data_IF_597645636671
#
_entry.id   IF_597645636671
#
_cell.length_a   1.000
_cell.length_b   1.000
_cell.length_c   1.000
_cell.angle_alpha   90.00
_cell.angle_beta   90.00
_cell.angle_gamma   90.00
#
_symmetry.space_group_name_H-M   'P 1'
#
loop_
_entity.id
_entity.type
_entity.pdbx_description
1 polymer ?
#
# COMPACT_ATOMS: atom_id res chain seq x y z
N UNK A 1 29.49 30.70 3.35
CA UNK A 1 30.30 30.53 1.95
C UNK A 1 30.53 28.69 1.83
N UNK A 2 30.77 28.22 0.82
CA UNK A 2 30.72 26.97 0.67
C UNK A 2 32.59 26.73 0.57
N UNK A 3 33.35 25.82 0.45
CA UNK A 3 35.09 25.65 0.51
C UNK A 3 35.22 26.70 -0.90
N UNK A 4 34.51 26.75 -1.99
CA UNK A 4 34.53 27.26 -3.15
C UNK A 4 34.29 29.06 -3.09
N UNK A 5 33.87 29.28 -1.99
CA UNK A 5 33.83 30.63 -1.78
C UNK A 5 32.42 31.50 -2.52
N UNK A 6 31.38 30.70 -2.59
CA UNK A 6 30.05 30.99 -2.93
C UNK A 6 29.19 30.87 -1.68
N UNK A 7 28.25 31.97 -1.64
CA UNK A 7 27.41 32.39 -0.77
C UNK A 7 26.28 31.05 -0.64
N UNK A 8 26.47 30.74 -0.04
CA UNK A 8 24.85 29.40 0.53
C UNK A 8 24.09 30.69 1.17
N UNK A 9 22.73 30.49 0.48
CA UNK A 9 21.23 30.55 1.68
C UNK A 9 21.18 29.60 2.41
N UNK A 10 20.87 29.80 3.80
CA UNK A 10 20.88 29.16 4.76
C UNK A 10 19.52 29.14 5.21
N UNK A 11 18.66 28.45 5.20
CA UNK A 11 17.38 29.10 6.82
C UNK A 11 17.82 28.48 7.72
N UNK A 12 17.76 29.81 8.63
CA UNK A 12 17.92 29.52 10.48
C UNK A 12 16.33 29.69 11.02
N UNK A 13 16.01 29.16 11.89
CA UNK A 13 15.16 29.14 12.98
C UNK A 13 16.17 29.91 13.87
N UNK A 14 15.30 31.30 14.52
CA UNK A 14 15.71 31.23 15.93
C UNK A 14 14.97 30.76 16.92
N UNK A 15 16.13 30.32 17.86
CA UNK A 15 15.71 29.27 18.84
C UNK A 15 14.83 29.56 19.76
N UNK A 16 14.50 30.95 20.27
CA UNK A 16 14.11 31.99 21.22
C UNK A 16 12.42 31.75 20.46
N UNK A 17 12.67 32.20 19.42
CA UNK A 17 10.58 32.80 18.66
C UNK A 17 10.54 31.43 17.68
N UNK A 18 11.35 30.42 17.48
CA UNK A 18 10.80 29.56 16.47
C UNK A 18 10.77 27.78 16.65
N UNK A 19 11.47 27.78 18.32
CA UNK A 19 11.37 26.43 18.71
C UNK A 19 10.02 25.87 19.08
N UNK A 20 9.00 26.35 19.88
CA UNK A 20 7.77 26.10 20.33
C UNK A 20 7.13 25.58 18.70
N UNK A 21 7.04 26.06 17.93
CA UNK A 21 6.73 26.01 16.33
C UNK A 21 7.36 25.09 15.79
N UNK A 22 8.43 24.48 16.12
CA UNK A 22 9.23 23.41 15.46
C UNK A 22 8.56 22.40 16.27
N UNK A 23 9.12 22.41 18.05
CA UNK A 23 7.76 21.16 18.65
C UNK A 23 6.37 20.91 18.26
N UNK A 24 5.54 21.93 17.64
CA UNK A 24 4.14 21.72 17.63
C UNK A 24 4.34 20.85 16.76
N UNK A 25 4.97 21.43 15.43
CA UNK A 25 5.37 20.61 13.83
C UNK A 25 5.88 19.27 14.12
N UNK A 26 6.46 19.12 14.72
CA UNK A 26 7.31 17.70 15.49
C UNK A 26 5.98 17.00 15.67
N UNK A 27 5.12 17.68 16.96
CA UNK A 27 4.63 16.80 17.83
C UNK A 27 3.07 16.56 16.75
N UNK A 28 2.76 17.11 15.77
CA UNK A 28 1.30 17.42 14.66
C UNK A 28 2.09 16.37 13.70
N UNK A 29 2.97 16.31 13.00
CA UNK A 29 3.47 15.54 12.54
C UNK A 29 3.18 13.78 12.62
N UNK A 30 4.14 13.35 14.28
CA UNK A 30 3.89 12.73 14.95
C UNK A 30 2.83 12.27 15.36
N UNK A 31 1.89 12.97 15.54
CA UNK A 31 0.31 12.43 15.43
C UNK A 31 -0.10 11.53 14.71
N UNK A 32 0.19 12.70 13.07
CA UNK A 32 -0.23 12.15 12.19
C UNK A 32 0.18 10.92 11.34
N UNK A 33 1.46 10.91 11.72
CA UNK A 33 1.77 9.50 11.24
C UNK A 33 1.28 8.04 12.87
N UNK A 34 1.16 8.02 13.68
CA UNK A 34 0.76 7.57 14.51
C UNK A 34 -0.94 7.03 13.97
N UNK A 35 -1.85 8.07 14.33
CA UNK A 35 -3.45 8.06 13.96
C UNK A 35 -3.70 8.19 12.67
N UNK A 36 -2.79 8.64 11.25
CA UNK A 36 -3.41 8.28 9.86
C UNK A 36 -2.93 7.37 9.22
N UNK A 37 -1.35 7.70 9.09
CA UNK A 37 -0.53 6.57 8.60
C UNK A 37 -0.71 5.33 8.87
N UNK A 38 -0.47 4.75 10.10
CA UNK A 38 0.09 3.85 10.69
C UNK A 38 -1.36 3.19 11.32
N UNK A 39 -2.34 3.75 11.20
CA UNK A 39 -3.57 3.23 11.89
C UNK A 39 -3.89 2.06 10.81
N UNK A 40 -3.95 1.30 11.72
CA UNK A 40 -4.53 -0.41 11.19
C UNK A 40 -5.34 -0.20 9.85
N UNK A 41 -6.40 0.23 9.83
CA UNK A 41 -7.44 0.13 8.84
C UNK A 41 -6.95 0.84 7.25
N UNK A 42 -5.70 1.69 7.87
CA UNK A 42 -5.37 2.30 6.74
C UNK A 42 -4.28 1.48 6.13
N UNK A 43 -3.13 0.78 7.03
CA UNK A 43 -2.41 -0.28 6.70
C UNK A 43 -3.34 -1.21 5.73
N UNK A 44 -4.29 -2.18 6.16
CA UNK A 44 -5.19 -2.76 6.05
C UNK A 44 -5.63 -3.07 4.65
N UNK A 45 -5.80 -1.66 4.10
CA UNK A 45 -6.92 -1.23 2.75
C UNK A 45 -5.38 -1.28 1.88
N UNK A 46 -4.02 -0.52 2.11
CA UNK A 46 -2.60 -0.82 1.32
C UNK A 46 -2.17 -2.22 0.70
N UNK A 47 -2.05 -3.05 2.37
CA UNK A 47 -1.98 -4.11 1.46
C UNK A 47 -3.14 -5.17 0.89
N UNK A 48 -3.99 -5.34 0.79
CA UNK A 48 -5.26 -5.37 0.27
C UNK A 48 -4.87 -4.91 -1.14
N UNK A 49 -4.45 -3.23 -1.35
CA UNK A 49 -4.74 -2.99 -2.50
C UNK A 49 -3.51 -3.43 -3.70
N UNK A 50 -2.11 -3.77 -2.88
CA UNK A 50 -0.80 -4.32 -3.26
C UNK A 50 -1.34 -5.76 -3.53
N UNK A 51 -2.15 -6.87 -2.49
CA UNK A 51 -2.04 -7.86 -3.30
C UNK A 51 -2.93 -8.28 -4.45
N UNK A 52 -3.86 -7.03 -4.60
CA UNK A 52 -5.16 -6.97 -5.59
C UNK A 52 -4.31 -6.53 -6.99
N UNK A 53 -3.26 -6.08 -6.70
CA UNK A 53 -2.35 -5.43 -7.99
C UNK A 53 -1.47 -6.67 -8.37
N UNK A 54 -0.89 -7.24 -7.05
CA UNK A 54 -0.32 -8.33 -7.34
C UNK A 54 -0.95 -9.43 -8.17
N UNK A 55 -2.12 -9.97 -8.25
CA UNK A 55 -2.71 -10.93 -8.79
C UNK A 55 -3.36 -10.71 -9.80
N UNK A 56 -3.84 -9.23 -10.20
CA UNK A 56 -4.09 -8.84 -11.37
C UNK A 56 -2.47 -8.83 -12.66
N UNK A 57 -1.35 -8.76 -11.51
CA UNK A 57 -0.09 -8.53 -12.99
C UNK A 57 0.56 -10.16 -12.85
N UNK A 58 -0.13 -10.88 -12.55
CA UNK A 58 0.09 -12.42 -12.34
C UNK A 58 -0.34 -13.36 -13.60
N UNK A 59 -1.25 -12.75 -13.98
CA UNK A 59 -1.88 -13.68 -15.47
C UNK A 59 -1.37 -12.85 -16.19
N UNK A 60 -1.35 -11.16 -16.17
CA UNK A 60 -0.72 -10.52 -17.30
C UNK A 60 0.53 -11.09 -17.84
N UNK A 61 1.63 -11.53 -16.66
CA UNK A 61 3.34 -11.33 -16.71
C UNK A 61 2.89 -12.81 -17.85
N UNK A 62 2.00 -13.82 -17.82
CA UNK A 62 1.74 -14.99 -18.29
C UNK A 62 1.43 -14.77 -19.64
N UNK A 63 1.28 -13.81 -20.28
CA UNK A 63 0.36 -13.64 -21.49
C UNK A 63 -1.13 -13.64 -21.45
N UNK A 64 -1.30 -13.75 -20.87
CA UNK A 64 -3.39 -13.31 -20.49
C UNK A 64 -3.53 -11.92 -20.76
N UNK A 65 -4.01 -11.64 -21.59
CA UNK A 65 -4.62 -10.55 -21.94
C UNK A 65 -5.39 -9.68 -20.89
N UNK A 66 -4.60 -8.79 -20.28
CA UNK A 66 -5.72 -8.21 -18.78
C UNK A 66 -6.62 -7.05 -19.72
N UNK A 67 -8.00 -7.44 -18.59
CA UNK A 67 -9.13 -7.20 -19.41
C UNK A 67 -8.91 -5.61 -19.79
N UNK A 68 -8.79 -4.83 -20.69
CA UNK A 68 -9.71 -3.47 -21.32
C UNK A 68 -8.96 -2.40 -20.22
N UNK A 69 -7.72 -2.35 -19.60
CA UNK A 69 -7.61 -1.00 -18.73
C UNK A 69 -6.06 -0.73 -19.15
N UNK A 70 -5.48 0.70 -19.83
CA UNK A 70 -4.12 0.94 -20.44
C UNK A 70 -3.65 0.81 -18.91
N UNK A 71 -3.81 0.68 -17.78
CA UNK A 71 -2.85 0.42 -16.71
C UNK A 71 -2.32 -1.33 -17.04
N UNK A 72 -3.44 -2.08 -17.66
CA UNK A 72 -2.53 -3.43 -17.73
C UNK A 72 -1.32 -3.48 -18.09
N UNK A 73 -0.83 -3.10 -19.41
CA UNK A 73 0.32 -3.05 -20.21
C UNK A 73 1.39 -2.22 -19.10
N UNK A 74 0.83 -1.45 -18.33
CA UNK A 74 2.12 -0.45 -17.31
C UNK A 74 2.53 -1.84 -16.46
N UNK A 75 1.38 -2.51 -15.80
CA UNK A 75 1.81 -3.31 -14.41
C UNK A 75 2.18 -4.87 -15.15
N UNK A 76 1.92 -4.90 -16.53
CA UNK A 76 2.32 -6.26 -16.71
C UNK A 76 4.10 -6.59 -17.14
N UNK A 77 4.08 -5.30 -17.66
CA UNK A 77 6.15 -4.93 -17.62
C UNK A 77 7.13 -4.63 -16.23
N UNK A 78 5.95 -4.44 -15.40
CA UNK A 78 6.70 -3.84 -13.83
C UNK A 78 6.86 -2.31 -13.69
N UNK A 79 6.32 -1.87 -14.66
CA UNK A 79 6.81 -0.29 -15.28
C UNK A 79 8.23 0.25 -15.72
N UNK A 80 8.50 -0.73 -16.14
CA UNK A 80 10.10 -0.44 -16.62
C UNK A 80 9.82 0.57 -18.09
N UNK A 81 8.65 0.24 -18.80
CA UNK A 81 8.66 0.15 -20.38
C UNK A 81 7.32 1.19 -20.48
N UNK A 82 7.21 1.79 -19.82
CA UNK A 82 5.55 2.45 -19.46
C UNK A 82 6.21 3.74 -20.35
N UNK A 83 5.12 4.16 -21.60
CA UNK A 83 5.22 4.99 -21.82
C UNK A 83 4.64 6.13 -21.26
N UNK A 84 5.49 7.39 -21.15
CA UNK A 84 4.71 8.56 -20.33
C UNK A 84 3.42 8.76 -20.65
N UNK A 85 2.79 8.70 -21.51
CA UNK A 85 1.21 9.37 -21.73
C UNK A 85 0.74 7.95 -20.94
N UNK A 86 1.01 6.48 -20.98
CA UNK A 86 0.40 6.06 -20.11
C UNK A 86 0.25 5.60 -18.45
N UNK A 87 1.48 6.13 -18.36
CA UNK A 87 1.85 6.58 -17.17
C UNK A 87 1.33 7.65 -16.37
N UNK A 88 0.63 9.22 -16.97
CA UNK A 88 -0.17 9.87 -16.81
C UNK A 88 -1.41 9.44 -16.13
N UNK A 89 -2.15 8.67 -17.16
CA UNK A 89 -3.39 7.80 -16.76
C UNK A 89 -3.42 6.90 -15.52
N UNK A 90 -1.73 6.57 -14.67
CA UNK A 90 -1.92 6.06 -13.59
C UNK A 90 -2.06 7.06 -12.52
N UNK A 91 -3.77 7.32 -11.91
CA UNK A 91 -4.32 7.98 -11.12
C UNK A 91 -5.23 7.23 -10.31
N UNK A 92 -5.83 7.74 -8.85
CA UNK A 92 -6.61 7.25 -8.43
C UNK A 92 -7.49 6.73 -8.57
N UNK A 93 -8.12 7.54 -9.64
CA UNK A 93 -10.08 7.17 -10.46
C UNK A 93 -9.52 5.89 -11.67
N UNK A 94 -8.08 5.74 -12.31
CA UNK A 94 -8.26 4.63 -12.89
C UNK A 94 -7.98 3.66 -11.87
N UNK A 95 -7.43 3.73 -11.01
CA UNK A 95 -7.39 2.21 -10.15
C UNK A 95 -8.67 1.91 -9.48
N UNK A 96 -9.50 3.11 -9.18
CA UNK A 96 -10.73 2.93 -8.87
C UNK A 96 -12.39 2.50 -9.86
N UNK A 97 -11.55 2.73 -11.18
CA UNK A 97 -12.62 2.09 -12.22
C UNK A 97 -12.21 0.62 -12.59
N UNK A 98 -11.11 0.31 -12.15
CA UNK A 98 -10.24 -1.21 -12.35
C UNK A 98 -10.46 -1.65 -11.46
N UNK A 99 -10.98 -1.42 -10.43
CA UNK A 99 -11.78 -2.23 -8.98
C UNK A 99 -12.99 -2.58 -8.79
N UNK A 100 -14.14 -1.58 -9.59
CA UNK A 100 -15.00 -1.26 -9.82
C UNK A 100 -15.41 -3.04 -11.21
N UNK A 101 -14.76 -2.62 -11.84
CA UNK A 101 -14.42 -3.61 -13.35
C UNK A 101 -13.91 -5.18 -12.88
N UNK A 102 -12.89 -5.26 -11.84
CA UNK A 102 -12.64 -6.69 -11.45
C UNK A 102 -13.96 -7.06 -10.59
N UNK A 103 -14.52 -6.41 -9.91
CA UNK A 103 -15.34 -6.53 -8.59
C UNK A 103 -16.56 -7.14 -9.42
N UNK A 104 -16.82 -6.39 -10.72
CA UNK A 104 -18.15 -7.08 -11.52
C UNK A 104 -19.03 -5.86 -11.39
N UNK A 105 -18.91 -4.68 -10.96
CA UNK A 105 -19.71 -3.48 -11.10
C UNK A 105 -19.83 -2.95 -12.17
N UNK A 106 -20.70 -2.90 -13.37
CA UNK A 106 -20.76 -2.54 -14.39
C UNK A 106 -20.66 -3.86 -15.73
N UNK A 107 -20.25 -4.78 -15.29
CA UNK A 107 -19.27 -5.48 -16.17
C UNK A 107 -19.12 -7.02 -15.91
N UNK A 108 -18.96 -7.64 -16.49
CA UNK A 108 -18.59 -9.03 -16.13
C UNK A 108 -17.18 -8.82 -15.18
N UNK A 109 -17.06 -9.76 -14.25
CA UNK A 109 -16.76 -9.62 -13.14
C UNK A 109 -15.00 -10.31 -13.48
N UNK A 110 -13.84 -10.07 -13.43
CA UNK A 110 -12.86 -10.38 -13.39
C UNK A 110 -12.51 -12.16 -12.83
N UNK A 111 -12.38 -13.29 -14.23
CA UNK A 111 -12.27 -14.36 -14.14
C UNK A 111 -11.48 -14.71 -13.20
N UNK A 112 -10.35 -14.34 -12.43
CA UNK A 112 -9.55 -15.07 -11.43
C UNK A 112 -10.42 -14.72 -9.74
N UNK A 113 -11.12 -15.80 -8.77
CA UNK A 113 -11.60 -15.48 -8.23
C UNK A 113 -11.32 -14.75 -6.75
N UNK A 114 -9.49 -14.85 -6.91
CA UNK A 114 -9.16 -14.24 -6.13
C UNK A 114 -8.91 -12.83 -6.14
N UNK A 115 -8.70 -12.07 -6.76
CA UNK A 115 -8.94 -10.74 -7.79
C UNK A 115 -10.13 -10.27 -7.70
N UNK A 116 -11.57 -11.23 -8.08
CA UNK A 116 -12.51 -10.39 -7.95
C UNK A 116 -13.07 -10.32 -6.31
N UNK A 117 -12.83 -11.37 -4.99
CA UNK A 117 -12.65 -10.88 -4.05
C UNK A 117 -12.33 -10.03 -3.74
N UNK A 118 -11.05 -9.96 -3.47
CA UNK A 118 -10.31 -8.35 -3.07
C UNK A 118 -10.76 -7.27 -3.47
N UNK A 119 -11.39 -7.72 -4.96
CA UNK A 119 -11.66 -6.24 -5.65
C UNK A 119 -12.45 -5.33 -4.98
N UNK A 120 -13.66 -6.84 -4.95
CA UNK A 120 -15.50 -6.51 -4.36
C UNK A 120 -14.84 -6.44 -2.82
N UNK A 121 -14.18 -6.62 -1.96
CA UNK A 121 -13.88 -6.58 -0.46
C UNK A 121 -13.49 -4.80 -0.30
N UNK A 122 -12.28 -4.41 -1.14
CA UNK A 122 -11.48 -2.72 -1.09
C UNK A 122 -13.02 -1.73 -1.55
N UNK A 123 -13.89 -1.90 -2.96
CA UNK A 123 -14.87 -1.51 -3.35
C UNK A 123 -15.87 -1.19 -2.60
N UNK A 124 -16.36 -2.22 -1.58
CA UNK A 124 -17.62 -2.67 -0.50
C UNK A 124 -16.84 -1.84 1.38
N UNK A 125 -15.67 -2.08 1.04
CA UNK A 125 -15.16 -1.42 1.99
C UNK A 125 -15.11 -2.57 3.54
N UNK A 126 -15.16 -3.98 2.74
CA UNK A 126 -15.10 -4.55 3.64
C UNK A 126 -13.68 -5.22 4.15
N UNK A 127 -13.10 -4.43 4.72
CA UNK A 127 -11.72 -4.68 4.66
C UNK A 127 -11.19 -5.58 5.63
N UNK A 128 -9.71 -6.62 5.62
CA UNK A 128 -9.64 -7.48 6.63
C UNK A 128 -9.61 -7.00 7.86
N UNK A 129 -9.84 -7.82 8.75
CA UNK A 129 -9.23 -7.67 10.46
C UNK A 129 -7.94 -7.60 10.63
N UNK A 130 -7.49 -6.56 11.49
CA UNK A 130 -6.24 -6.54 11.95
C UNK A 130 -6.45 -6.79 13.63
N UNK A 131 -5.31 -7.17 13.89
CA UNK A 131 -5.15 -7.93 15.22
C UNK A 131 -3.93 -6.95 15.40
N UNK A 132 -3.51 -6.50 16.29
CA UNK A 132 -2.12 -5.84 17.09
C UNK A 132 -1.41 -6.03 17.66
N UNK A 133 -0.35 -6.75 17.68
CA UNK A 133 0.66 -7.87 18.60
C UNK A 133 1.63 -7.00 19.30
N UNK A 134 1.42 -5.80 18.93
CA UNK A 134 2.28 -4.70 19.76
C UNK A 134 4.01 -4.91 19.14
N UNK A 135 4.90 -4.66 19.93
CA UNK A 135 6.26 -4.69 19.93
C UNK A 135 6.80 -5.84 20.43
N UNK A 136 5.83 -6.85 20.48
CA UNK A 136 6.36 -8.68 20.85
C UNK A 136 6.20 -9.58 19.72
N UNK A 137 8.17 -9.25 19.28
CA UNK A 137 8.60 -10.29 17.92
C UNK A 137 7.97 -12.22 18.33
N UNK A 138 8.53 -12.37 19.84
CA UNK A 138 8.12 -13.68 20.41
C UNK A 138 6.05 -13.54 19.38
N UNK A 139 5.33 -13.46 20.13
CA UNK A 139 4.22 -13.49 19.74
C UNK A 139 3.84 -13.57 18.31
N UNK A 140 4.63 -12.37 17.54
CA UNK A 140 4.28 -12.37 15.88
C UNK A 140 5.16 -13.82 15.38
N UNK A 141 6.27 -14.10 16.41
CA UNK A 141 6.43 -15.58 15.64
C UNK A 141 6.09 -16.93 15.95
N UNK A 142 5.31 -16.54 17.20
CA UNK A 142 4.39 -17.72 17.54
C UNK A 142 3.51 -17.54 16.14
N UNK A 143 2.69 -16.85 16.36
CA UNK A 143 1.01 -16.65 16.12
C UNK A 143 1.08 -16.51 14.36
N UNK A 144 2.09 -16.45 13.51
CA UNK A 144 2.30 -15.93 12.17
C UNK A 144 2.23 -17.61 11.43
N UNK A 145 2.95 -18.64 11.90
CA UNK A 145 2.86 -19.84 11.22
C UNK A 145 1.68 -20.51 11.14
N UNK A 146 0.53 -20.08 12.64
CA UNK A 146 -0.80 -20.91 13.20
C UNK A 146 -2.09 -20.21 12.23
N UNK A 147 -1.14 -18.72 12.47
CA UNK A 147 -2.56 -17.99 10.84
C UNK A 147 -2.14 -18.30 9.52
N UNK A 148 -1.27 -18.49 8.97
CA UNK A 148 -0.82 -19.33 7.92
C UNK A 148 -1.44 -20.63 7.41
N UNK A 149 -1.46 -21.41 8.08
CA UNK A 149 -1.60 -22.84 8.40
C UNK A 149 -3.33 -22.51 8.52
N UNK A 150 -3.92 -21.80 8.73
CA UNK A 150 -5.65 -21.47 9.06
C UNK A 150 -6.17 -20.96 7.41
N UNK A 151 -5.02 -20.30 7.14
CA UNK A 151 -5.25 -19.12 5.82
C UNK A 151 -5.23 -20.33 4.78
N UNK A 152 -4.15 -21.35 4.60
CA UNK A 152 -4.25 -22.21 3.84
C UNK A 152 -4.87 -23.46 4.03
N UNK A 153 -5.50 -23.55 5.02
CA UNK A 153 -6.76 -24.50 5.04
C UNK A 153 -7.97 -24.28 4.42
N UNK A 154 -8.10 -23.16 4.34
CA UNK A 154 -9.59 -22.36 3.99
C UNK A 154 -9.20 -21.42 2.19
N UNK A 155 -7.80 -21.57 2.31
CA UNK A 155 -7.56 -20.84 0.57
C UNK A 155 -6.83 -21.27 -0.18
N UNK A 156 -6.85 -22.12 0.07
CA UNK A 156 -5.30 -23.13 -0.87
C UNK A 156 -4.33 -21.97 -0.95
N UNK A 157 -3.80 -22.57 -2.01
CA UNK A 157 -2.61 -21.34 -2.55
C UNK A 157 -3.14 -19.89 -2.65
N UNK A 158 -4.09 -19.36 -2.49
CA UNK A 158 -4.42 -17.84 -2.22
C UNK A 158 -4.33 -17.63 -0.78
N UNK A 159 -3.73 -18.46 -0.17
CA UNK A 159 -3.58 -17.98 1.34
C UNK A 159 -2.69 -16.69 1.66
N UNK A 160 -1.66 -16.81 1.03
CA UNK A 160 -0.44 -15.35 0.84
C UNK A 160 -1.58 -13.94 0.58
N UNK A 161 -2.75 -14.36 -0.22
CA UNK A 161 -3.37 -13.04 -0.49
C UNK A 161 -4.46 -12.66 0.52
N UNK A 162 -4.13 -13.69 1.60
CA UNK A 162 -5.96 -13.26 2.83
C UNK A 162 -5.67 -13.06 4.16
N UNK A 163 -4.30 -13.47 4.30
CA UNK A 163 -3.07 -13.25 5.42
C UNK A 163 -2.05 -12.47 5.37
N UNK A 164 -1.26 -11.80 6.14
CA UNK A 164 -0.16 -10.97 6.23
C UNK A 164 0.18 -10.43 7.63
N UNK A 165 1.85 -10.61 7.54
CA UNK A 165 2.47 -9.83 9.03
C UNK A 165 2.88 -8.57 8.34
N UNK A 166 2.38 -7.93 9.18
CA UNK A 166 3.01 -6.06 8.43
C UNK A 166 3.58 -5.72 10.29
N UNK A 167 4.67 -5.08 9.83
CA UNK A 167 5.63 -4.54 10.76
C UNK A 167 5.49 -2.95 10.28
N UNK A 168 5.19 -2.05 10.95
CA UNK A 168 5.03 -0.85 10.87
C UNK A 168 6.24 -0.30 11.68
N UNK A 169 6.98 0.53 10.57
CA UNK A 169 8.21 0.93 11.65
C UNK A 169 8.17 2.20 10.86
N UNK A 170 8.00 3.68 12.30
CA UNK A 170 8.32 4.76 12.32
C UNK A 170 9.44 4.50 11.96
N UNK A 171 9.80 5.14 10.74
CA UNK A 171 11.06 6.10 10.54
C UNK A 171 10.96 7.40 11.08
N UNK A 172 11.56 7.37 12.21
CA UNK A 172 11.74 9.13 13.09
C UNK A 172 13.23 8.98 12.48
N UNK A 173 13.77 10.97 12.42
CA UNK A 173 14.56 11.24 12.14
C UNK A 173 15.65 10.61 12.98
N UNK A 174 16.40 9.51 12.12
CA UNK A 174 17.99 9.21 12.57
C UNK A 174 18.75 10.44 12.59
N UNK A 175 18.91 11.22 13.38
CA UNK A 175 19.98 12.31 14.11
C UNK A 175 21.01 11.62 13.23
#
# INVERSE_FOLDING_TARGET
TDAAGKLQKRGVIDYRRGMYAVEQYLFARSYMYAQVYHHKTVRAAEWMVIKTLERFSHPARQGAEPAGLPIASAMATGGANVPVADYLELHDVTLTIALDSWAGYGGPPAADPVLRDLARRLVDRKLFKTFDLGDDKAAADYLWPQALEVATKRFGDAATSYVHLDTARQVGYLA
#
